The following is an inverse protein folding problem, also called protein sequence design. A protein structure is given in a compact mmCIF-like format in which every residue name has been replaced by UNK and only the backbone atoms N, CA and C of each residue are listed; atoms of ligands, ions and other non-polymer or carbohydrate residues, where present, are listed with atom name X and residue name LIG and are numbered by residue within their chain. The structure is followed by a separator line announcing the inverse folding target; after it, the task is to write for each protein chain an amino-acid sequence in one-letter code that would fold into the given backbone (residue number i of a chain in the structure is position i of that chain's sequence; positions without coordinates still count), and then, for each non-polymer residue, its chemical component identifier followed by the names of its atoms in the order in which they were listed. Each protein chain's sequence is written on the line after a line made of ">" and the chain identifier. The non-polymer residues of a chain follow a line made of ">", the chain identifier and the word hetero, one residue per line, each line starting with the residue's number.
data_IF_277430160528
#
_entry.id   IF_277430160528
#
_cell.length_a   1.000
_cell.length_b   1.000
_cell.length_c   1.000
_cell.angle_alpha   90.00
_cell.angle_beta   90.00
_cell.angle_gamma   90.00
#
_symmetry.space_group_name_H-M   'P 1'
#
loop_
_entity.id
_entity.type
_entity.pdbx_description
1 polymer ?
#
# COMPACT_ATOMS: atom_id res chain seq x y z
N UNK A 1 13.10 13.16 -2.48
CA UNK A 1 12.47 12.91 -3.94
C UNK A 1 11.60 11.83 -4.46
N UNK A 2 10.13 12.43 -5.42
CA UNK A 2 8.68 12.44 -5.30
C UNK A 2 8.98 11.17 -6.49
N UNK A 3 9.80 10.66 -7.15
CA UNK A 3 10.25 9.40 -7.97
C UNK A 3 10.34 8.35 -7.52
N UNK A 4 9.75 7.25 -7.37
CA UNK A 4 10.70 5.78 -7.33
C UNK A 4 11.66 5.24 -7.80
N UNK A 5 12.09 4.55 -7.22
CA UNK A 5 13.45 3.93 -7.73
C UNK A 5 13.22 3.33 -9.24
N UNK A 6 13.68 3.93 -10.15
CA UNK A 6 14.10 3.53 -11.41
C UNK A 6 12.79 3.38 -12.66
N UNK A 7 11.98 4.07 -12.09
CA UNK A 7 10.72 4.43 -12.93
C UNK A 7 10.64 5.92 -13.55
N UNK A 8 10.46 6.08 -14.99
CA UNK A 8 10.63 7.16 -15.48
C UNK A 8 8.90 7.38 -16.53
N UNK A 9 8.65 8.12 -16.88
CA UNK A 9 7.68 9.08 -17.74
C UNK A 9 8.20 8.21 -19.51
N UNK A 10 7.42 7.51 -20.20
CA UNK A 10 7.51 6.71 -20.94
C UNK A 10 7.35 5.03 -20.70
N UNK A 11 7.29 4.62 -19.71
CA UNK A 11 8.06 3.37 -19.07
C UNK A 11 7.00 2.89 -18.99
N UNK A 12 6.61 2.11 -19.73
CA UNK A 12 5.26 0.42 -19.49
C UNK A 12 5.05 -0.01 -18.15
N UNK A 13 3.77 0.03 -17.68
CA UNK A 13 3.92 -0.67 -16.44
C UNK A 13 4.35 -2.46 -16.46
N UNK A 14 3.99 -2.80 -17.26
CA UNK A 14 4.64 -4.23 -17.81
C UNK A 14 6.26 -4.20 -17.58
N UNK A 15 6.75 -3.40 -18.30
CA UNK A 15 8.65 -2.91 -17.70
C UNK A 15 8.54 -2.45 -16.23
N UNK A 16 8.17 -2.00 -15.73
CA UNK A 16 8.09 -1.43 -14.40
C UNK A 16 7.59 -3.07 -13.27
N UNK A 17 7.10 -3.95 -13.62
CA UNK A 17 6.70 -5.28 -12.72
C UNK A 17 8.03 -6.02 -13.15
N UNK A 18 8.40 -6.08 -14.46
CA UNK A 18 9.91 -6.94 -14.64
C UNK A 18 11.03 -6.21 -13.66
N UNK A 19 10.58 -5.19 -13.89
CA UNK A 19 12.74 -4.37 -13.37
C UNK A 19 12.10 -4.65 -11.59
N UNK A 20 10.91 -4.30 -10.91
CA UNK A 20 10.84 -4.61 -9.31
C UNK A 20 11.76 -5.40 -8.64
N UNK A 21 11.21 -6.99 -9.18
CA UNK A 21 12.32 -8.30 -8.62
C UNK A 21 13.63 -8.58 -8.92
N UNK A 22 14.19 -7.74 -10.14
CA UNK A 22 15.62 -7.71 -9.66
C UNK A 22 16.43 -6.69 -9.33
N UNK A 23 15.96 -5.57 -9.10
CA UNK A 23 15.84 -4.79 -7.72
C UNK A 23 15.94 -4.95 -6.22
N UNK A 24 14.73 -5.80 -6.17
CA UNK A 24 14.24 -6.13 -4.97
C UNK A 24 16.32 -7.50 -4.62
N UNK A 25 16.10 -8.31 -5.27
CA UNK A 25 17.16 -9.19 -5.56
C UNK A 25 18.38 -8.40 -5.28
N UNK A 26 18.64 -7.80 -6.31
CA UNK A 26 20.16 -7.00 -5.98
C UNK A 26 20.25 -6.43 -4.43
N UNK A 27 19.10 -6.18 -3.95
CA UNK A 27 19.29 -5.37 -2.37
C UNK A 27 19.08 -6.66 -1.25
N UNK A 28 19.34 -7.78 -1.87
CA UNK A 28 19.67 -9.13 -0.85
C UNK A 28 18.02 -9.96 -0.53
N UNK A 29 16.72 -9.44 -1.24
CA UNK A 29 15.50 -10.31 -0.95
C UNK A 29 15.75 -12.30 -1.10
N UNK A 30 15.70 -12.52 -0.18
CA UNK A 30 15.66 -14.31 -0.80
C UNK A 30 14.50 -14.80 -1.39
N UNK A 31 13.05 -14.05 -1.24
CA UNK A 31 12.20 -14.31 -2.55
C UNK A 31 10.84 -13.24 -2.19
N UNK A 32 10.00 -13.40 -2.76
CA UNK A 32 8.75 -12.64 -2.54
C UNK A 32 7.78 -13.80 -1.96
N UNK A 33 6.60 -13.35 -0.29
CA UNK A 33 5.79 -14.26 -0.16
C UNK A 33 4.49 -14.00 -0.81
N UNK A 34 4.71 -12.96 -1.79
CA UNK A 34 3.10 -12.82 -2.37
C UNK A 34 3.77 -12.07 -3.97
N UNK A 35 3.13 -11.47 -4.85
CA UNK A 35 3.37 -10.81 -6.23
C UNK A 35 3.52 -9.46 -6.13
N UNK A 36 4.45 -9.29 -6.56
CA UNK A 36 5.00 -7.59 -6.85
C UNK A 36 3.80 -7.11 -7.59
N UNK A 37 3.47 -5.90 -6.97
CA UNK A 37 2.73 -5.02 -8.05
C UNK A 37 3.23 -3.63 -8.05
N UNK A 38 3.05 -3.11 -8.96
CA UNK A 38 3.06 -2.16 -10.28
C UNK A 38 2.44 -1.57 -10.77
N UNK A 39 1.47 -0.30 -10.36
CA UNK A 39 0.62 -0.10 -11.44
C UNK A 39 0.82 1.84 -11.13
N UNK A 40 0.46 1.68 -12.61
CA UNK A 40 0.26 2.98 -13.19
C UNK A 40 -1.31 3.75 -13.43
N UNK A 41 -1.27 5.32 -13.10
CA UNK A 41 -2.33 5.60 -14.11
C UNK A 41 -3.75 5.02 -13.58
N UNK A 42 -5.03 4.53 -13.74
CA UNK A 42 -6.06 4.19 -13.78
C UNK A 42 -5.95 2.64 -13.37
N UNK A 43 -5.01 1.80 -13.22
CA UNK A 43 -4.61 0.84 -12.60
C UNK A 43 -4.51 1.01 -11.13
N UNK A 44 -3.91 2.27 -10.95
CA UNK A 44 -4.01 2.07 -9.34
C UNK A 44 -5.67 2.31 -8.75
N UNK A 45 -6.06 2.09 -9.18
CA UNK A 45 -7.92 1.91 -8.64
C UNK A 45 -8.20 0.36 -8.52
N UNK A 46 -7.32 -0.54 -8.97
CA UNK A 46 -7.40 -1.82 -9.59
C UNK A 46 -7.05 -2.60 -7.67
N UNK A 47 -8.13 -3.89 -7.06
CA UNK A 47 -7.64 -4.63 -6.28
C UNK A 47 -6.37 -5.36 -6.41
N UNK A 48 -6.25 -6.01 -5.20
CA UNK A 48 -5.16 -7.05 -5.17
C UNK A 48 -4.87 -8.20 -6.30
N UNK A 49 -6.13 -8.86 -6.54
CA UNK A 49 -6.97 -9.73 -7.41
C UNK A 49 -6.71 -9.71 -8.67
N UNK A 50 -7.40 -8.05 -8.74
CA UNK A 50 -7.78 -8.27 -10.13
C UNK A 50 -6.42 -7.71 -11.37
N UNK A 51 -6.66 -8.12 -12.36
CA UNK A 51 -5.85 -7.71 -13.53
C UNK A 51 -6.16 -6.43 -14.04
N UNK A 52 -4.57 -5.43 -14.51
CA UNK A 52 -3.93 -4.72 -15.00
C UNK A 52 -5.13 -4.44 -16.23
N UNK A 53 -5.21 -3.19 -16.71
CA UNK A 53 -5.67 -3.07 -17.94
C UNK A 53 -3.83 -3.15 -18.83
N UNK A 54 -4.22 -3.58 -20.04
CA UNK A 54 -2.67 -4.01 -20.70
C UNK A 54 -2.62 -2.53 -21.51
N UNK A 55 -0.94 -2.28 -21.68
CA UNK A 55 -0.45 -1.61 -22.44
C UNK A 55 -0.48 -0.05 -21.76
N UNK A 56 -0.79 0.32 -20.20
CA UNK A 56 -0.65 1.11 -19.58
C UNK A 56 0.63 1.91 -19.51
N UNK A 57 1.13 2.83 -19.67
CA UNK A 57 2.41 3.71 -19.86
C UNK A 57 2.34 4.68 -19.20
N UNK A 58 3.71 4.91 -18.40
CA UNK A 58 4.04 6.38 -17.35
C UNK A 58 3.57 7.21 -17.93
N UNK A 59 2.44 8.25 -17.54
CA UNK A 59 2.76 9.80 -18.23
C UNK A 59 3.54 10.35 -17.52
N UNK A 60 3.32 11.68 -18.28
CA UNK A 60 4.48 12.86 -17.52
C UNK A 60 3.90 13.57 -16.51
N UNK A 61 2.65 13.52 -16.26
CA UNK A 61 2.14 14.19 -14.91
C UNK A 61 0.92 12.39 -14.92
N UNK A 62 1.75 11.74 -14.18
CA UNK A 62 1.18 10.92 -13.57
C UNK A 62 1.49 9.85 -12.40
N UNK A 63 0.43 9.34 -11.68
CA UNK A 63 0.36 8.38 -10.39
C UNK A 63 0.84 7.21 -10.63
N UNK A 64 1.81 6.54 -9.41
CA UNK A 64 1.68 5.11 -9.55
C UNK A 64 1.90 4.46 -8.12
N UNK A 65 1.74 3.35 -8.08
CA UNK A 65 2.24 2.61 -6.70
C UNK A 65 3.22 1.15 -6.85
N UNK A 66 3.75 1.05 -6.05
CA UNK A 66 4.56 -0.52 -5.97
C UNK A 66 4.46 -0.85 -4.61
N UNK A 67 3.98 -1.98 -4.61
CA UNK A 67 3.34 -3.07 -3.47
C UNK A 67 4.30 -4.40 -3.40
N UNK A 68 4.83 -4.70 -2.66
CA UNK A 68 6.18 -5.60 -2.63
C UNK A 68 5.93 -6.39 -1.20
N UNK A 69 6.04 -7.72 -0.79
CA UNK A 69 6.29 -8.81 -0.52
C UNK A 69 7.07 -9.11 0.11
N UNK A 70 8.69 -8.59 0.28
CA UNK A 70 9.66 -9.53 0.40
C UNK A 70 9.86 -10.35 1.91
N UNK A 71 10.61 -11.34 1.40
CA UNK A 71 11.02 -12.47 2.53
C UNK A 71 12.71 -11.85 2.48
N UNK A 72 13.05 -10.83 3.97
CA UNK A 72 14.34 -10.80 3.97
C UNK A 72 14.73 -11.26 5.18
N UNK A 73 16.55 -12.24 5.39
CA UNK A 73 16.65 -13.00 6.60
C UNK A 73 15.44 -13.94 7.15
N UNK A 74 14.60 -14.28 6.60
CA UNK A 74 13.73 -15.40 7.19
C UNK A 74 12.40 -14.55 7.36
N UNK A 75 12.45 -13.30 7.17
CA UNK A 75 11.11 -12.76 8.15
C UNK A 75 10.24 -12.60 7.01
N UNK A 76 9.14 -12.25 6.97
CA UNK A 76 7.95 -11.56 5.93
C UNK A 76 8.20 -10.20 6.34
N UNK A 77 8.42 -9.40 5.61
CA UNK A 77 7.96 -8.24 4.87
C UNK A 77 6.69 -7.54 4.21
N UNK A 78 6.12 -6.10 4.19
CA UNK A 78 5.30 -6.13 3.05
C UNK A 78 5.56 -4.56 3.50
N UNK A 79 5.10 -4.07 2.26
CA UNK A 79 5.17 -2.39 2.25
C UNK A 79 4.94 -2.24 0.88
N UNK A 80 4.48 -0.81 0.28
CA UNK A 80 3.91 -0.29 -0.72
C UNK A 80 3.35 1.06 -0.26
N UNK A 81 3.91 1.66 -1.51
CA UNK A 81 3.80 3.20 -1.50
C UNK A 81 3.51 4.22 -2.89
N UNK A 82 2.89 5.17 -2.61
CA UNK A 82 2.60 5.85 -3.69
C UNK A 82 3.19 6.63 -4.58
N UNK A 83 3.62 7.44 -5.50
CA UNK A 83 4.27 8.19 -5.96
C UNK A 83 4.13 8.75 -7.64
N UNK A 84 4.56 10.29 -7.88
CA UNK A 84 4.03 11.06 -9.19
C UNK A 84 5.19 11.06 -9.65
N UNK A 85 4.66 11.41 -10.88
CA UNK A 85 5.38 12.03 -11.87
C UNK A 85 4.94 13.09 -12.44
N UNK A 86 5.45 13.91 -12.82
CA UNK A 86 5.54 15.70 -12.74
C UNK A 86 4.57 16.67 -11.81
N UNK A 87 3.26 17.10 -12.42
CA UNK A 87 3.20 18.43 -11.01
C UNK A 87 1.82 18.62 -10.81
N UNK A 88 1.08 17.21 -11.39
CA UNK A 88 -0.57 17.58 -11.36
C UNK A 88 -0.63 17.34 -9.94
N UNK A 89 -1.45 18.44 -9.22
CA UNK A 89 -1.83 18.91 -7.59
C UNK A 89 -2.12 17.68 -7.11
N UNK A 90 -3.58 17.08 -7.57
CA UNK A 90 -4.15 15.80 -6.70
C UNK A 90 -3.86 15.36 -6.50
N UNK A 91 -3.00 14.80 -7.78
CA UNK A 91 -2.35 13.06 -7.72
C UNK A 91 -0.85 13.58 -6.77
N UNK A 92 -0.27 15.15 -6.34
CA UNK A 92 0.57 15.15 -5.48
C UNK A 92 0.25 15.23 -3.93
N UNK A 93 -1.59 15.67 -4.05
CA UNK A 93 -1.84 15.66 -2.68
C UNK A 93 -2.54 14.52 -2.33
N UNK A 94 -2.61 13.17 -3.33
CA UNK A 94 -3.24 11.87 -2.70
C UNK A 94 -2.52 11.21 -2.56
N UNK A 95 -0.94 11.59 -2.78
CA UNK A 95 0.30 10.71 -2.29
C UNK A 95 0.24 11.27 -0.84
N UNK A 96 0.25 12.30 -0.24
CA UNK A 96 0.94 12.92 0.87
C UNK A 96 -0.65 12.48 2.26
N UNK A 97 -1.96 13.02 1.10
CA UNK A 97 -3.25 12.06 2.00
C UNK A 97 -3.32 11.03 2.52
N UNK A 98 -2.73 9.96 1.81
CA UNK A 98 -2.39 8.24 1.36
C UNK A 98 -1.60 7.82 2.73
N UNK A 99 -0.59 8.70 2.61
CA UNK A 99 0.54 8.08 3.59
C UNK A 99 0.03 8.72 5.30
N UNK A 100 -0.37 9.92 5.17
CA UNK A 100 -0.88 10.85 6.63
C UNK A 100 -2.24 10.02 7.29
N UNK A 101 -3.11 9.88 6.43
CA UNK A 101 -3.82 8.60 6.61
C UNK A 101 -3.38 7.67 7.48
N UNK A 102 -2.39 6.56 7.01
CA UNK A 102 -1.80 5.95 7.14
C UNK A 102 -1.47 5.97 8.81
N UNK A 103 -0.41 7.52 9.04
CA UNK A 103 0.03 7.85 10.07
C UNK A 103 -0.38 7.74 11.47
N UNK A 104 -1.60 8.60 10.82
CA UNK A 104 -3.22 8.96 11.82
C UNK A 104 -3.72 8.00 12.71
N UNK A 105 -3.41 6.95 11.90
CA UNK A 105 -4.32 5.67 12.40
C UNK A 105 -3.72 4.60 12.53
N UNK A 106 -2.26 4.37 12.26
CA UNK A 106 -1.21 4.35 13.21
C UNK A 106 -1.02 4.45 14.56
N UNK A 107 -1.08 5.67 14.74
CA UNK A 107 -1.18 6.70 15.76
C UNK A 107 -2.47 6.53 16.80
N UNK A 108 -3.68 6.44 16.15
CA UNK A 108 -4.85 6.45 17.24
C UNK A 108 -4.55 5.14 17.47
N UNK A 109 -4.34 4.02 16.69
CA UNK A 109 -4.15 2.42 17.60
C UNK A 109 -2.75 2.53 18.70
N UNK A 110 -2.13 3.26 18.33
CA UNK A 110 -0.92 3.29 19.58
C UNK A 110 -1.80 4.04 21.03
N UNK A 111 -2.98 5.01 20.62
CA UNK A 111 -2.95 5.73 21.59
C UNK A 111 -4.25 5.15 22.22
N UNK A 112 -5.44 4.56 21.62
CA UNK A 112 -6.32 4.25 21.72
C UNK A 112 -6.90 2.94 21.78
N UNK A 113 -6.08 2.35 21.62
CA UNK A 113 -5.77 0.70 21.21
C UNK A 113 -7.06 0.02 20.35
N UNK A 114 -7.00 0.92 19.04
CA UNK A 114 -8.45 0.33 17.98
C UNK A 114 -8.48 -0.98 17.51
N UNK A 115 -9.29 -1.76 17.49
CA UNK A 115 -9.38 -2.43 16.98
C UNK A 115 -9.62 -2.83 15.28
N UNK A 116 -9.33 -3.88 14.97
CA UNK A 116 -8.98 -3.50 13.16
C UNK A 116 -10.29 -2.42 12.47
N UNK A 117 -11.32 -2.97 13.52
CA UNK A 117 -12.79 -2.43 13.04
C UNK A 117 -12.47 -1.11 12.92
N UNK A 118 -11.91 -0.74 14.21
CA UNK A 118 -12.06 0.74 14.63
C UNK A 118 -10.95 1.55 13.76
N UNK A 119 -10.09 0.77 13.32
CA UNK A 119 -8.80 1.06 12.38
C UNK A 119 -9.86 1.72 11.09
N UNK A 120 -10.78 1.08 10.33
CA UNK A 120 -11.10 1.27 9.11
C UNK A 120 -12.13 2.27 9.37
N UNK A 121 -12.91 2.21 10.35
CA UNK A 121 -13.98 3.25 10.75
C UNK A 121 -13.59 4.63 10.54
N UNK A 122 -12.14 4.42 11.25
CA UNK A 122 -10.99 6.03 11.75
C UNK A 122 -10.80 5.99 10.29
N UNK A 123 -10.12 5.20 9.68
CA UNK A 123 -9.45 5.91 8.14
C UNK A 123 -10.69 6.34 7.19
N UNK A 124 -11.98 5.46 7.31
CA UNK A 124 -13.23 5.95 6.15
C UNK A 124 -13.29 7.71 6.65
N UNK A 125 -14.04 7.78 7.79
CA UNK A 125 -14.58 9.53 8.32
C UNK A 125 -13.41 10.02 7.72
N UNK A 126 -11.84 9.44 8.07
CA UNK A 126 -10.75 10.56 8.05
C UNK A 126 -10.60 11.14 6.16
N UNK A 127 -10.57 9.64 5.46
CA UNK A 127 -10.56 9.92 4.12
C UNK A 127 -11.94 10.53 3.42
N UNK A 128 -12.65 10.56 3.58
CA UNK A 128 -14.02 11.59 3.47
C UNK A 128 -13.53 12.99 3.95
N UNK A 129 -13.37 13.58 4.96
CA UNK A 129 -12.94 14.70 5.48
C UNK A 129 -11.91 15.04 4.73
N UNK A 130 -11.02 14.27 4.16
CA UNK A 130 -10.29 15.27 3.11
C UNK A 130 -10.51 14.63 1.50
N UNK A 131 -11.64 14.55 0.97
CA UNK A 131 -12.32 14.48 -0.25
C UNK A 131 -11.99 13.20 -0.70
N UNK A 132 -11.54 12.26 -0.20
CA UNK A 132 -11.55 10.91 -0.60
C UNK A 132 -12.43 10.10 -0.41
N UNK A 133 -12.22 8.80 -1.31
CA UNK A 133 -12.91 7.48 -0.78
C UNK A 133 -11.77 5.99 -0.91
N UNK A 134 -12.18 6.11 0.89
CA UNK A 134 -11.86 4.49 1.26
C UNK A 134 -12.01 3.20 0.21
N UNK A 135 -10.78 2.58 -0.14
CA UNK A 135 -11.15 1.07 -0.67
C UNK A 135 -11.14 0.08 0.19
N UNK A 136 -12.15 -0.37 0.52
CA UNK A 136 -12.05 -1.50 1.95
C UNK A 136 -12.16 -2.74 1.47
N UNK A 137 -12.02 -3.11 0.10
CA UNK A 137 -11.28 -4.41 -0.60
C UNK A 137 -9.97 -4.75 -0.58
N UNK A 138 -9.09 -3.39 -0.15
CA UNK A 138 -7.81 -3.36 0.48
C UNK A 138 -7.73 -3.00 1.58
N UNK A 139 -7.99 -3.91 2.43
CA UNK A 139 -7.72 -3.81 4.17
C UNK A 139 -7.11 -4.04 5.30
N UNK A 140 -6.28 -4.25 4.71
CA UNK A 140 -5.09 -5.29 5.54
C UNK A 140 -5.13 -6.36 6.19
N UNK A 141 -3.94 -6.99 6.15
CA UNK A 141 -3.82 -8.44 6.66
C UNK A 141 -2.65 -8.81 7.79
N UNK A 142 -2.70 -10.03 8.33
CA UNK A 142 -1.29 -10.54 9.22
C UNK A 142 -0.44 -11.16 8.30
N UNK A 143 0.72 -10.94 8.93
CA UNK A 143 1.94 -11.58 8.07
C UNK A 143 2.07 -12.85 9.16
N UNK A 144 2.54 -13.55 8.26
CA UNK A 144 2.35 -15.48 8.95
C UNK A 144 3.82 -15.52 10.13
N UNK A 145 3.42 -16.08 11.06
CA UNK A 145 4.47 -16.28 12.14
C UNK A 145 5.64 -16.80 11.71
N UNK A 146 6.77 -16.84 11.20
CA UNK A 146 8.02 -17.58 10.86
C UNK A 146 8.74 -17.92 12.34
N UNK A 147 8.78 -19.55 11.94
CA UNK A 147 8.66 -20.42 11.33
C UNK A 147 7.84 -21.22 11.07
N UNK A 148 6.77 -21.25 11.73
CA UNK A 148 5.32 -22.10 11.99
C UNK A 148 4.17 -21.33 10.84
N UNK A 149 4.14 -20.20 10.83
CA UNK A 149 3.47 -20.04 9.57
C UNK A 149 2.09 -19.87 9.96
N UNK A 150 2.14 -19.25 11.21
CA UNK A 150 0.25 -19.15 11.76
C UNK A 150 0.18 -18.16 10.88
N UNK A 151 -1.13 -18.25 10.30
CA UNK A 151 -2.45 -17.75 8.97
C UNK A 151 -3.31 -17.20 9.95
N UNK A 152 -3.85 -15.70 9.86
CA UNK A 152 -5.46 -15.51 9.99
C UNK A 152 -5.77 -15.51 8.42
N UNK A 153 -7.11 -16.03 8.39
CA UNK A 153 -7.80 -16.25 6.82
C UNK A 153 -8.63 -14.51 7.31
N UNK A 154 -8.16 -13.55 6.95
CA UNK A 154 -9.53 -12.35 7.43
C UNK A 154 -8.67 -11.09 7.14
N UNK A 155 -9.10 -10.19 6.69
CA UNK A 155 -8.72 -8.73 6.89
C UNK A 155 -8.81 -8.43 7.60
N UNK A 156 -7.58 -7.17 8.00
CA UNK A 156 -7.36 -6.31 8.91
C UNK A 156 -9.12 -5.57 9.77
N UNK A 157 -9.42 -5.08 8.59
CA UNK A 157 -10.86 -4.49 9.29
C UNK A 157 -12.31 -5.66 9.59
N UNK A 158 -11.86 -6.54 9.54
CA UNK A 158 -12.89 -7.84 10.23
C UNK A 158 -12.70 -8.09 11.43
N UNK A 159 -11.37 -7.64 12.35
CA UNK A 159 -10.78 -8.04 13.57
C UNK A 159 -11.64 -7.04 14.26
N UNK A 160 -11.99 -7.68 15.52
CA UNK A 160 -12.83 -7.42 16.54
C UNK A 160 -11.83 -6.78 17.87
N UNK A 161 -10.63 -6.86 17.65
CA UNK A 161 -9.76 -6.49 18.84
C UNK A 161 -8.37 -5.84 18.33
N UNK A 162 -7.71 -5.55 19.05
CA UNK A 162 -6.44 -4.86 18.79
C UNK A 162 -5.44 -5.24 17.82
N UNK A 163 -4.99 -5.10 16.74
CA UNK A 163 -4.16 -5.77 16.16
C UNK A 163 -2.38 -5.62 16.93
N UNK A 164 -2.11 -6.79 17.09
CA UNK A 164 -0.81 -6.96 17.86
C UNK A 164 0.51 -6.58 17.04
N UNK A 165 1.22 -5.84 17.39
CA UNK A 165 2.26 -4.83 16.85
C UNK A 165 3.53 -5.87 16.05
N UNK A 166 3.82 -5.40 15.12
CA UNK A 166 4.84 -6.79 13.76
C UNK A 166 4.15 -7.62 13.57
N UNK A 167 2.77 -7.53 13.25
CA UNK A 167 2.21 -8.71 13.10
C UNK A 167 1.21 -8.44 11.71
N UNK A 168 0.57 -7.54 11.89
CA UNK A 168 -0.31 -6.89 11.12
C UNK A 168 -0.02 -5.63 9.88
N UNK A 169 0.00 -5.98 8.51
CA UNK A 169 -0.02 -4.69 7.87
C UNK A 169 -1.60 -4.02 7.56
N UNK A 170 -1.06 -2.59 8.08
CA UNK A 170 -1.92 -1.47 7.44
C UNK A 170 -2.04 -1.22 6.25
N UNK A 171 -3.21 -1.53 5.25
CA UNK A 171 -3.33 -1.14 3.79
C UNK A 171 -4.37 -0.01 4.08
N UNK A 172 -3.69 1.28 3.14
CA UNK A 172 -4.53 2.26 3.28
C UNK A 172 -4.66 2.87 1.44
N UNK A 173 -5.51 2.39 0.67
CA UNK A 173 -5.97 2.56 -0.98
C UNK A 173 -7.35 3.63 -0.81
N UNK A 174 -6.94 5.26 -0.99
CA UNK A 174 -7.65 5.85 -1.20
C UNK A 174 -8.25 6.30 -3.12
N UNK A 175 -9.26 6.49 -3.24
CA UNK A 175 -9.31 6.53 -4.83
C UNK A 175 -10.22 8.75 -4.62
N UNK A 176 -9.85 9.00 -5.92
CA UNK A 176 -10.61 9.95 -6.21
C UNK A 176 -11.73 9.95 -6.68
N UNK A 177 -12.60 10.98 -6.00
CA UNK A 177 -13.92 10.82 -6.24
C UNK A 177 -14.47 10.87 -7.45
N UNK A 178 -13.82 11.47 -8.46
CA UNK A 178 -14.40 12.27 -10.11
C UNK A 178 -13.07 11.31 -11.20
N UNK A 179 -11.64 11.60 -10.62
CA UNK A 179 -10.54 11.17 -11.66
C UNK A 179 -10.42 9.59 -11.70
N UNK A 180 -9.78 8.84 -12.80
CA UNK A 180 -10.07 7.48 -12.34
C UNK A 180 -8.22 6.88 -12.05
N UNK A 181 -7.96 7.48 -11.20
CA UNK A 181 -7.09 7.27 -9.84
C UNK A 181 -7.11 7.07 -8.74
N UNK A 182 -5.95 6.52 -8.22
CA UNK A 182 -5.86 6.33 -6.54
C UNK A 182 -4.73 6.44 -6.11
N UNK A 183 -4.21 6.28 -4.84
CA UNK A 183 -3.20 6.65 -4.09
C UNK A 183 -3.39 5.19 -3.02
N UNK A 184 -2.26 4.87 -2.86
CA UNK A 184 -1.90 3.53 -1.75
C UNK A 184 -0.43 3.61 -0.90
N UNK A 185 -0.92 2.95 0.27
CA UNK A 185 0.06 3.48 1.48
C UNK A 185 0.00 2.01 2.41
N UNK A 186 1.22 1.13 2.36
CA UNK A 186 1.11 0.10 3.78
C UNK A 186 2.42 -0.14 4.18
N UNK A 187 2.33 -0.50 5.93
CA UNK A 187 3.73 -0.77 6.06
C UNK A 187 3.07 -1.68 7.43
N UNK A 188 3.73 -2.29 8.19
CA UNK A 188 3.40 -2.67 9.55
C UNK A 188 3.15 -1.91 9.98
N UNK A 189 2.05 -2.33 11.30
CA UNK A 189 1.61 -1.78 12.52
C UNK A 189 2.30 -1.90 13.43
N UNK A 190 3.44 -0.88 13.68
CA UNK A 190 4.54 -0.65 14.52
C UNK A 190 3.97 -0.69 16.16
N UNK A 191 4.12 -1.22 17.23
CA UNK A 191 4.11 -0.14 18.57
C UNK A 191 5.52 0.91 18.69
N UNK A 192 5.46 1.68 20.03
CA UNK A 192 6.25 2.62 20.48
C UNK A 192 7.83 1.97 20.32
N UNK A 193 9.31 1.95 19.79
CA UNK A 193 9.82 1.29 20.67
C UNK A 193 10.21 -0.22 19.43
N UNK A 194 9.79 -0.41 18.44
CA UNK A 194 10.23 -0.92 17.56
C UNK A 194 11.35 -0.40 16.98
#
# INVERSE_FOLDING_TARGET
>A
PRHGPGTAPGMAEDAGHALAPQVLKDAGMLRGWHGIHVRFGANTLKNFGEPSAPGVVLGQDDIFFIDIGPVWQGHEGDGGASFVTGRDPDMAQAVDDVRALFDMARDAWRSDGLSGQGLYDFLKRNAEDLGWRLNLDMSGHRLSDFPHAVKHDGALADIAYAPTSGLWVLEVQIRHPEKPFGAFYEDLLLGEGV
#
